data_IF_657786489108
#
_entry.id   IF_657786489108
#
_cell.length_a   1.000
_cell.length_b   1.000
_cell.length_c   1.000
_cell.angle_alpha   90.00
_cell.angle_beta   90.00
_cell.angle_gamma   90.00
#
_symmetry.space_group_name_H-M   'P 1'
#
loop_
_entity.id
_entity.type
_entity.pdbx_description
1 polymer ?
#
# COMPACT_ATOMS: atom_id res chain seq x y z
N UNK A 1 18.81 -26.88 -13.13
CA UNK A 1 19.93 -25.71 -12.06
C UNK A 1 18.24 -25.76 -10.74
N UNK A 2 18.64 -25.95 -9.87
CA UNK A 2 17.55 -25.81 -8.86
C UNK A 2 17.83 -24.04 -8.11
N UNK A 3 16.87 -23.49 -8.26
CA UNK A 3 17.21 -22.18 -7.44
C UNK A 3 16.80 -21.96 -6.26
N UNK A 4 17.42 -22.27 -5.42
CA UNK A 4 17.80 -22.00 -4.03
C UNK A 4 17.08 -20.63 -3.81
N UNK A 5 15.20 -20.85 -3.83
CA UNK A 5 14.74 -19.86 -2.85
C UNK A 5 15.51 -19.66 -1.96
N UNK A 6 16.61 -18.92 -1.48
CA UNK A 6 16.91 -18.19 -0.34
C UNK A 6 15.43 -17.73 0.14
N UNK A 7 15.02 -18.78 1.39
CA UNK A 7 13.69 -18.12 2.44
C UNK A 7 14.33 -16.89 3.03
N UNK A 8 14.25 -16.32 1.84
CA UNK A 8 14.18 -14.92 2.27
C UNK A 8 12.92 -14.37 3.61
N UNK A 9 13.12 -14.08 4.87
CA UNK A 9 11.94 -13.81 5.67
C UNK A 9 11.47 -12.35 5.67
N UNK A 10 10.75 -12.28 4.99
CA UNK A 10 9.51 -11.56 4.87
C UNK A 10 9.17 -11.03 5.80
N UNK A 11 8.56 -9.44 6.74
CA UNK A 11 7.54 -10.04 7.41
C UNK A 11 6.32 -9.81 6.70
N UNK A 12 6.50 -9.48 5.64
CA UNK A 12 5.14 -9.21 5.06
C UNK A 12 4.89 -10.10 3.58
N UNK A 13 4.32 -10.85 3.15
CA UNK A 13 4.17 -10.72 1.43
C UNK A 13 2.79 -11.14 1.32
N UNK A 14 2.67 -10.51 -0.34
CA UNK A 14 1.06 -10.80 -0.40
C UNK A 14 1.19 -10.54 -2.32
N UNK A 15 -0.06 -11.55 -3.10
CA UNK A 15 -0.20 -11.62 -3.99
C UNK A 15 -0.71 -10.33 -4.79
N UNK A 16 -1.01 -9.28 -5.02
CA UNK A 16 -1.27 -8.27 -5.78
C UNK A 16 -1.87 -8.66 -7.28
N UNK A 17 -3.28 -8.72 -7.26
CA UNK A 17 -3.63 -8.30 -8.81
C UNK A 17 -3.72 -6.35 -8.97
N UNK A 18 -3.29 -6.30 -9.68
CA UNK A 18 -3.07 -4.95 -9.66
C UNK A 18 -4.18 -4.41 -11.01
N UNK A 19 -5.29 -3.57 -10.54
CA UNK A 19 -6.35 -3.09 -10.95
C UNK A 19 -6.03 -1.38 -11.04
N UNK A 20 -7.22 -1.11 -11.73
CA UNK A 20 -6.88 0.60 -11.58
C UNK A 20 -8.19 1.02 -11.49
N UNK A 21 -8.51 2.56 -10.87
CA UNK A 21 -9.60 3.52 -10.46
C UNK A 21 -9.39 4.96 -11.15
N UNK A 22 -9.90 5.36 -12.11
CA UNK A 22 -9.84 6.55 -12.30
C UNK A 22 -11.33 7.43 -10.69
N UNK A 23 -11.01 8.95 -10.66
CA UNK A 23 -12.04 9.70 -9.89
C UNK A 23 -12.09 11.20 -10.41
N UNK A 24 -13.21 11.91 -10.04
CA UNK A 24 -13.54 12.63 -9.95
C UNK A 24 -13.49 13.92 -8.63
N UNK A 25 -12.89 13.79 -8.10
CA UNK A 25 -12.67 15.31 -6.82
C UNK A 25 -13.25 16.36 -7.51
N UNK A 26 -13.52 16.76 -6.43
CA UNK A 26 -14.40 18.02 -6.45
C UNK A 26 -13.91 19.25 -7.21
N UNK A 27 -13.62 19.36 -8.39
CA UNK A 27 -12.95 20.20 -8.96
C UNK A 27 -11.52 19.74 -9.28
N UNK A 28 -10.98 19.11 -9.91
CA UNK A 28 -10.04 18.31 -10.28
C UNK A 28 -10.02 17.72 -11.11
N UNK A 29 -9.06 17.88 -12.62
CA UNK A 29 -9.38 16.99 -13.60
C UNK A 29 -8.48 15.52 -12.90
N UNK A 30 -9.29 14.86 -12.81
CA UNK A 30 -9.27 13.40 -12.93
C UNK A 30 -7.75 12.85 -11.96
N UNK A 31 -8.04 11.84 -10.57
CA UNK A 31 -7.14 11.26 -10.00
C UNK A 31 -6.63 9.72 -10.93
N UNK A 32 -6.34 9.15 -10.93
CA UNK A 32 -5.99 7.72 -11.11
C UNK A 32 -5.17 7.06 -10.12
N UNK A 33 -5.45 5.79 -9.65
CA UNK A 33 -5.09 5.07 -9.13
C UNK A 33 -4.58 3.59 -10.17
N UNK A 34 -3.53 3.20 -9.55
CA UNK A 34 -3.32 1.54 -9.77
C UNK A 34 -2.91 0.72 -8.61
N UNK A 35 -3.43 -0.40 -8.25
CA UNK A 35 -2.81 -1.39 -7.07
C UNK A 35 -4.51 -1.82 -6.67
N UNK A 36 -4.65 -1.93 -5.24
CA UNK A 36 -5.78 -2.42 -4.43
C UNK A 36 -6.25 -1.66 -3.85
N UNK A 37 -7.55 -1.53 -4.26
CA UNK A 37 -8.76 -0.91 -2.62
C UNK A 37 -9.79 -2.17 -2.62
N UNK A 38 -10.26 -2.68 -1.13
CA UNK A 38 -11.21 -3.52 -0.69
C UNK A 38 -12.26 -3.09 -1.28
N UNK A 39 -13.43 -3.74 -1.78
CA UNK A 39 -14.73 -3.50 -1.79
C UNK A 39 -15.62 -3.18 -0.57
N UNK A 40 -16.56 -2.00 -0.58
CA UNK A 40 -16.88 -1.39 1.10
C UNK A 40 -16.00 -0.58 1.67
N UNK A 41 -14.66 -0.29 1.24
CA UNK A 41 -14.28 0.27 2.17
C UNK A 41 -14.50 2.11 1.49
N UNK A 42 -14.33 2.21 2.97
CA UNK A 42 -14.96 3.93 3.57
C UNK A 42 -14.57 5.35 3.74
N UNK A 43 -12.99 4.82 4.26
CA UNK A 43 -12.09 5.91 4.78
C UNK A 43 -12.29 7.06 3.96
N UNK A 44 -12.40 6.66 2.37
CA UNK A 44 -12.27 7.95 1.51
C UNK A 44 -13.10 7.43 0.12
N UNK A 45 -14.66 7.38 0.76
CA UNK A 45 -15.92 6.80 -0.13
C UNK A 45 -15.91 8.10 -1.17
N UNK A 46 -15.41 9.41 -1.06
CA UNK A 46 -15.18 10.25 -2.12
C UNK A 46 -14.09 10.17 -2.99
N UNK A 47 -12.85 9.41 -2.69
CA UNK A 47 -11.46 9.21 -3.82
C UNK A 47 -12.12 8.14 -4.88
N UNK A 48 -12.47 7.19 -4.23
CA UNK A 48 -13.07 6.13 -5.44
C UNK A 48 -14.15 5.44 -4.91
N UNK A 49 -14.68 5.53 -6.27
CA UNK A 49 -16.07 5.51 -6.69
C UNK A 49 -16.41 3.74 -6.46
N UNK A 50 -15.31 3.00 -6.78
CA UNK A 50 -15.43 1.86 -6.71
C UNK A 50 -13.86 0.82 -6.33
N UNK A 51 -13.95 -0.55 -5.70
CA UNK A 51 -13.10 -1.20 -5.70
C UNK A 51 -12.24 -1.95 -6.77
N UNK A 52 -11.05 -2.13 -6.90
CA UNK A 52 -10.35 -2.04 -7.85
C UNK A 52 -8.97 -3.14 -7.45
N UNK A 53 -8.75 -3.78 -8.07
CA UNK A 53 -7.53 -5.17 -7.42
C UNK A 53 -8.01 -6.15 -7.02
N UNK A 54 -6.97 -6.92 -6.33
CA UNK A 54 -7.07 -7.85 -5.34
C UNK A 54 -5.79 -8.30 -4.86
N UNK A 55 -5.69 -8.70 -3.35
CA UNK A 55 -4.81 -8.36 -2.51
C UNK A 55 -5.02 -9.95 -1.72
N UNK A 56 -3.83 -10.46 -2.41
CA UNK A 56 -3.90 -11.85 -1.30
C UNK A 56 -2.70 -12.13 -0.46
N UNK A 57 -2.58 -12.27 1.20
CA UNK A 57 -1.53 -12.17 1.94
C UNK A 57 -1.26 -13.97 1.65
N UNK A 58 -0.02 -13.79 1.85
CA UNK A 58 0.87 -15.04 1.92
C UNK A 58 1.42 -15.38 3.38
N UNK A 59 2.07 -14.20 3.38
CA UNK A 59 2.91 -14.16 4.87
C UNK A 59 2.26 -13.18 5.63
N UNK A 60 2.22 -13.41 7.15
CA UNK A 60 2.39 -11.78 7.67
C UNK A 60 2.87 -12.00 8.81
N UNK A 61 3.84 -11.89 9.41
CA UNK A 61 4.33 -11.86 10.58
C UNK A 61 4.70 -9.89 11.86
N UNK A 62 3.61 -9.43 11.01
CA UNK A 62 3.53 -8.44 11.84
C UNK A 62 2.48 -8.14 12.44
N UNK A 63 1.95 -6.80 12.89
CA UNK A 63 0.90 -6.52 13.26
C UNK A 63 -0.58 -5.78 12.81
N UNK A 64 0.05 -5.95 11.66
CA UNK A 64 -1.10 -5.81 10.26
C UNK A 64 -1.91 -6.69 10.63
N UNK A 65 -3.59 -6.66 10.64
CA UNK A 65 -4.78 -7.50 10.79
C UNK A 65 -4.80 -7.55 9.24
N UNK A 66 -5.07 -6.25 8.08
CA UNK A 66 -5.95 -6.28 7.20
C UNK A 66 -5.27 -5.27 6.36
N UNK A 67 -4.97 -5.03 5.15
CA UNK A 67 -4.72 -3.96 4.25
C UNK A 67 -5.91 -3.69 3.62
N UNK A 68 -6.41 -2.75 3.72
CA UNK A 68 -8.23 -1.96 2.97
C UNK A 68 -7.57 -1.43 1.44
N UNK A 69 -5.91 -1.13 1.92
CA UNK A 69 -5.64 -0.68 0.17
C UNK A 69 -4.30 -0.14 0.28
N UNK A 70 -3.58 -0.66 -1.09
CA UNK A 70 -2.12 -0.11 -1.15
C UNK A 70 -2.32 -0.16 -2.87
N UNK A 71 -2.01 0.89 -3.19
CA UNK A 71 -1.89 2.13 -4.59
C UNK A 71 -0.65 2.95 -4.96
N UNK A 72 -0.75 2.97 -6.04
CA UNK A 72 0.21 4.03 -6.45
C UNK A 72 -1.05 5.17 -6.91
N UNK A 73 -0.72 5.99 -6.62
CA UNK A 73 -2.21 7.66 -6.93
C UNK A 73 -0.85 8.83 -7.74
N UNK A 74 -2.21 9.15 -8.17
CA UNK A 74 -1.56 10.51 -9.18
C UNK A 74 -2.11 11.03 -9.80
N UNK A 75 -2.38 12.42 -9.36
CA UNK A 75 -3.63 13.51 -9.96
C UNK A 75 -3.33 13.86 -11.54
N UNK A 76 -3.83 13.64 -12.47
CA UNK A 76 -3.72 13.86 -13.65
C UNK A 76 -2.80 15.39 -14.57
N UNK A 77 -3.20 16.63 -13.38
CA UNK A 77 -2.67 17.59 -13.57
C UNK A 77 -1.33 17.37 -13.31
N UNK A 78 -0.54 16.57 -12.36
CA UNK A 78 0.67 16.69 -11.83
C UNK A 78 1.32 15.78 -12.07
N UNK A 79 2.31 14.90 -12.77
CA UNK A 79 3.06 13.93 -12.78
C UNK A 79 3.79 13.16 -11.57
N UNK A 80 3.69 13.96 -10.63
CA UNK A 80 3.77 13.81 -8.72
C UNK A 80 2.83 12.70 -8.77
N UNK A 81 3.45 11.36 -7.94
CA UNK A 81 2.57 10.39 -7.27
C UNK A 81 2.84 10.05 -6.48
N UNK A 82 2.24 9.13 -5.23
CA UNK A 82 2.67 8.44 -3.80
C UNK A 82 1.98 7.37 -3.77
N UNK A 83 2.67 6.74 -3.46
CA UNK A 83 2.27 5.05 -2.95
C UNK A 83 1.16 5.53 -1.51
N UNK A 84 0.19 4.96 -1.18
CA UNK A 84 -0.71 4.65 -0.20
C UNK A 84 -0.94 3.48 -0.27
N UNK A 85 -0.53 2.93 1.49
CA UNK A 85 -0.95 2.09 2.20
C UNK A 85 -2.09 2.29 3.43
N UNK A 86 -3.08 1.98 3.55
CA UNK A 86 -4.12 1.60 4.66
C UNK A 86 -3.99 0.34 5.37
N UNK A 87 -3.39 -0.15 6.41
CA UNK A 87 -3.33 -0.71 7.08
C UNK A 87 -4.16 -0.78 8.70
N UNK A 88 -5.06 -2.05 8.65
CA UNK A 88 -5.74 -1.96 10.00
C UNK A 88 -4.66 -3.06 11.22
N UNK A 89 -4.76 -2.00 12.42
CA UNK A 89 -3.90 -3.53 13.46
C UNK A 89 -5.71 -3.80 14.11
N UNK A 90 -5.31 -4.66 14.90
CA UNK A 90 -6.06 -5.44 16.06
C UNK A 90 -6.77 -3.80 16.84
N UNK A 91 -7.84 -4.31 17.03
CA UNK A 91 -8.62 -3.37 18.01
C UNK A 91 -8.25 -3.02 19.23
N UNK A 92 -7.11 -3.64 19.84
CA UNK A 92 -6.64 -3.60 20.98
C UNK A 92 -5.84 -1.91 20.76
N UNK A 93 -5.98 -0.67 21.89
CA UNK A 93 -5.78 0.32 21.08
C UNK A 93 -4.35 0.06 21.64
N UNK A 94 -3.27 -0.90 22.38
CA UNK A 94 -1.79 -1.32 22.20
C UNK A 94 -1.11 -1.33 20.85
N UNK A 95 -2.24 -2.30 20.42
CA UNK A 95 -1.54 -2.68 18.74
C UNK A 95 -1.91 -1.77 18.12
N UNK A 96 -2.71 -0.98 17.97
CA UNK A 96 -2.78 0.45 17.40
C UNK A 96 -1.63 1.38 17.51
N UNK A 97 -1.06 1.78 18.79
CA UNK A 97 -0.07 2.66 18.78
C UNK A 97 1.26 1.84 18.45
N UNK A 98 1.13 0.40 18.89
CA UNK A 98 2.96 -0.37 18.48
C UNK A 98 2.72 -0.18 17.17
N UNK A 99 1.39 -0.50 16.10
CA UNK A 99 1.60 -0.14 14.81
C UNK A 99 1.95 1.18 14.27
N UNK A 100 1.67 1.73 14.62
CA UNK A 100 1.43 3.29 14.58
C UNK A 100 3.18 3.32 14.67
N UNK A 101 3.74 3.61 15.55
CA UNK A 101 5.05 3.93 16.11
C UNK A 101 5.89 2.64 15.45
N UNK A 102 5.82 1.69 14.50
CA UNK A 102 6.21 0.76 13.64
C UNK A 102 6.69 1.32 12.39
N UNK A 103 5.32 2.18 11.76
CA UNK A 103 5.23 2.91 10.66
C UNK A 103 6.37 4.52 10.78
N UNK A 104 6.23 4.89 11.83
CA UNK A 104 6.72 6.20 12.16
C UNK A 104 8.49 5.73 12.14
N UNK A 105 9.11 4.81 12.53
CA UNK A 105 10.12 4.71 12.93
C UNK A 105 10.96 3.73 12.09
N UNK A 106 10.64 3.08 11.33
CA UNK A 106 11.16 2.04 10.60
C UNK A 106 10.84 2.36 8.82
N UNK A 107 11.81 2.39 7.80
CA UNK A 107 11.96 2.13 6.45
C UNK A 107 11.35 1.26 5.60
N UNK A 108 10.28 1.32 4.92
CA UNK A 108 9.87 0.45 4.44
C UNK A 108 10.35 0.31 2.78
N UNK A 109 10.98 -1.71 2.33
CA UNK A 109 10.98 -1.78 1.79
C UNK A 109 10.64 -3.41 0.96
N UNK A 110 10.01 -2.75 -0.27
CA UNK A 110 9.75 -3.92 -1.11
C UNK A 110 10.34 -4.53 -2.13
N UNK A 111 10.13 -5.98 -2.06
CA UNK A 111 10.70 -6.07 -3.37
C UNK A 111 9.75 -6.84 -4.17
N UNK A 112 9.77 -6.43 -5.47
CA UNK A 112 8.80 -7.37 -7.05
C UNK A 112 9.95 -7.43 -7.92
N UNK A 113 9.57 -8.37 -8.48
CA UNK A 113 10.35 -9.40 -9.61
C UNK A 113 11.55 -9.49 -9.43
N UNK A 114 12.51 -9.29 -8.27
CA UNK A 114 13.73 -9.88 -7.57
C UNK A 114 14.39 -8.42 -7.62
N UNK A 115 13.75 -6.91 -7.38
CA UNK A 115 14.17 -5.82 -7.65
C UNK A 115 13.67 -5.16 -6.13
N UNK A 116 14.53 -4.89 -4.92
CA UNK A 116 14.15 -3.75 -4.05
C UNK A 116 13.44 -2.46 -4.13
N UNK A 117 12.96 -1.86 -3.39
CA UNK A 117 12.65 -0.38 -3.70
C UNK A 117 12.45 0.12 -1.99
N UNK A 118 13.52 0.77 -1.81
CA UNK A 118 13.29 1.58 -0.36
C UNK A 118 12.60 2.61 -0.30
N UNK A 119 11.34 2.30 -0.12
CA UNK A 119 10.31 3.47 -0.19
C UNK A 119 10.51 4.58 1.30
N UNK A 120 11.57 4.43 2.24
CA UNK A 120 11.58 5.30 3.00
C UNK A 120 10.74 5.13 4.22
N UNK A 121 10.36 6.02 5.40
CA UNK A 121 9.59 6.14 6.55
C UNK A 121 8.20 6.45 5.97
N UNK A 122 7.26 6.63 6.64
CA UNK A 122 6.04 6.97 6.05
C UNK A 122 6.27 8.40 6.02
N UNK A 123 5.77 9.48 5.22
CA UNK A 123 5.40 11.01 5.32
C UNK A 123 4.54 11.54 5.60
N UNK A 124 3.60 10.70 5.88
CA UNK A 124 2.26 11.37 6.64
C UNK A 124 1.56 9.64 7.31
N UNK A 125 1.21 9.88 8.37
CA UNK A 125 0.24 8.97 9.24
C UNK A 125 -1.33 9.61 9.66
N UNK A 126 -2.15 9.39 9.04
CA UNK A 126 -3.35 9.75 9.19
C UNK A 126 -3.90 8.99 9.88
N UNK A 127 -4.66 9.32 10.93
CA UNK A 127 -5.45 8.31 11.41
C UNK A 127 -6.95 9.16 11.69
N UNK A 128 -7.91 8.14 11.78
CA UNK A 128 -9.23 8.80 11.98
C UNK A 128 -10.16 8.03 12.93
N UNK A 129 -10.57 8.16 14.09
CA UNK A 129 -11.27 7.68 15.25
C UNK A 129 -13.03 7.05 14.98
N UNK A 130 -13.43 7.68 13.39
CA UNK A 130 -14.51 7.09 12.75
C UNK A 130 -14.22 5.59 12.47
N UNK A 131 -13.26 5.47 11.68
CA UNK A 131 -12.86 4.58 10.81
C UNK A 131 -12.11 3.20 11.86
N UNK A 132 -11.83 3.40 12.86
CA UNK A 132 -11.44 2.85 14.28
C UNK A 132 -9.88 2.94 14.04
N UNK A 133 -9.29 0.98 13.60
CA UNK A 133 -7.71 1.26 14.18
C UNK A 133 -7.24 1.10 12.81
N UNK A 134 -7.49 1.78 11.80
CA UNK A 134 -6.92 2.20 10.13
C UNK A 134 -5.50 3.42 10.85
N UNK A 135 -5.09 3.05 9.90
CA UNK A 135 -3.53 3.83 9.94
C UNK A 135 -2.82 3.97 8.24
N UNK A 136 -3.11 5.27 7.88
CA UNK A 136 -2.95 5.58 6.61
C UNK A 136 -1.73 5.96 6.62
N UNK A 137 -0.82 5.72 5.34
CA UNK A 137 0.60 5.68 5.33
C UNK A 137 0.75 6.40 3.99
N UNK A 138 1.58 7.31 4.13
CA UNK A 138 1.88 7.78 2.41
C UNK A 138 3.55 7.86 2.22
N UNK A 139 3.62 7.05 1.03
CA UNK A 139 5.44 7.46 0.50
C UNK A 139 5.56 8.05 -0.99
N UNK A 140 6.69 9.08 -0.27
CA UNK A 140 6.99 9.55 -1.91
C UNK A 140 8.35 10.18 -2.07
N UNK A 141 9.06 9.08 -2.88
CA UNK A 141 10.42 9.40 -2.64
C UNK A 141 10.37 8.54 -4.36
N UNK A 142 11.91 8.49 -5.03
CA UNK A 142 12.06 8.05 -6.10
C UNK A 142 12.05 5.80 -6.49
N UNK A 143 12.57 5.49 -5.38
CA UNK A 143 11.65 4.72 -5.42
C UNK A 143 10.27 3.98 -5.55
N UNK A 144 9.29 4.81 -4.87
CA UNK A 144 8.05 4.69 -4.76
C UNK A 144 7.28 4.85 -6.40
N UNK A 145 8.02 5.88 -6.79
CA UNK A 145 7.94 6.45 -8.48
C UNK A 145 8.28 5.02 -9.11
N UNK A 146 9.46 4.58 -9.16
CA UNK A 146 9.89 3.37 -9.38
C UNK A 146 8.85 1.75 -9.23
N UNK A 147 8.58 2.07 -8.19
CA UNK A 147 7.53 0.90 -7.52
C UNK A 147 6.19 1.49 -8.22
N UNK A 148 5.57 2.65 -8.33
CA UNK A 148 4.45 3.19 -9.12
C UNK A 148 4.21 3.00 -10.81
N UNK A 149 5.12 2.54 -11.25
CA UNK A 149 5.59 2.19 -12.93
C UNK A 149 5.21 1.01 -13.03
N UNK A 150 5.77 0.06 -11.94
CA UNK A 150 5.33 -1.76 -11.61
C UNK A 150 4.06 -1.58 -11.97
N UNK A 151 3.13 -0.77 -10.88
CA UNK A 151 2.10 -0.70 -10.18
C UNK A 151 1.01 -0.66 -11.75
N UNK A 152 1.81 0.31 -12.67
CA UNK A 152 0.59 1.22 -13.90
C UNK A 152 0.84 -0.25 -14.71
N UNK A 153 1.17 -1.45 -14.70
CA UNK A 153 1.29 -2.74 -15.56
C UNK A 153 -0.21 -3.35 -15.22
N UNK A 154 -1.06 -2.64 -15.32
CA UNK A 154 -2.06 -3.54 -14.76
C UNK A 154 -3.07 -4.75 -15.26
N UNK A 155 -4.16 -6.03 -14.49
CA UNK A 155 -4.41 -6.65 -14.94
C UNK A 155 -3.49 -8.08 -15.00
N UNK A 156 -1.99 -7.99 -14.10
CA UNK A 156 -1.52 -8.99 -13.67
C UNK A 156 -1.18 -9.40 -12.39
N UNK A 157 -0.83 -10.09 -12.11
CA UNK A 157 -0.67 -10.60 -10.53
C UNK A 157 0.79 -10.04 -10.18
N UNK A 158 1.26 -9.37 -8.99
CA UNK A 158 2.70 -9.18 -8.66
C UNK A 158 2.53 -10.09 -7.40
N UNK A 159 3.93 -10.62 -7.27
CA UNK A 159 4.12 -11.23 -5.34
C UNK A 159 4.99 -9.94 -4.93
N UNK A 160 4.75 -9.31 -3.74
CA UNK A 160 5.40 -8.27 -3.35
C UNK A 160 5.92 -8.90 -2.21
N UNK A 161 7.01 -8.91 -1.58
CA UNK A 161 7.79 -8.92 -0.48
C UNK A 161 8.33 -8.01 0.18
N UNK A 162 7.68 -7.75 1.69
CA UNK A 162 7.76 -6.50 2.34
C UNK A 162 8.54 -6.98 3.82
N UNK A 163 9.31 -5.38 4.08
CA UNK A 163 9.97 -5.36 5.27
C UNK A 163 9.84 -4.24 5.84
N UNK A 164 9.77 -3.86 7.02
CA UNK A 164 10.29 -2.44 7.97
C UNK A 164 11.58 -2.94 8.24
N UNK A 165 13.13 -2.08 7.88
CA UNK A 165 13.76 -2.09 8.76
C UNK A 165 14.53 -0.99 9.69
#
# INVERSE_FOLDING_TARGET
MTCDWVKMDFMLSFDLFIGTANATLQGSEGHVAWGYVKDGYKWDEQEWSKSFGDLKVIQNKTGIVETTSFYWHVNREHSDGVILWLAYSDTSQESFHNLINFFQTKELHITVDGMTYNLGKSLDITTKPEYGHVIDNTYKNNDAKKLGAILKHTGVTKRLYVNWI
#
